data_IF_909358423747
#
_entry.id   IF_909358423747
#
_cell.length_a   1.000
_cell.length_b   1.000
_cell.length_c   1.000
_cell.angle_alpha   90.00
_cell.angle_beta   90.00
_cell.angle_gamma   90.00
#
_symmetry.space_group_name_H-M   'P 1'
#
loop_
_entity.id
_entity.type
_entity.pdbx_description
1 polymer ?
#
# COMPACT_ATOMS: atom_id res chain seq x y z
N UNK A 1 -13.56 24.31 -3.88
CA UNK A 1 -13.88 22.88 -3.58
C UNK A 1 -12.07 22.74 -3.95
N UNK A 2 -10.90 22.56 -2.70
CA UNK A 2 -10.00 22.54 -2.39
C UNK A 2 -9.34 20.61 -2.78
N UNK A 3 -8.60 20.82 -3.55
CA UNK A 3 -7.72 19.73 -3.73
C UNK A 3 -7.10 19.03 -2.67
N UNK A 4 -6.36 19.83 -1.60
CA UNK A 4 -6.27 19.03 -0.30
C UNK A 4 -6.92 18.73 0.41
N UNK A 5 -8.38 18.72 0.25
CA UNK A 5 -9.37 18.33 1.07
C UNK A 5 -9.96 16.69 0.93
N UNK A 6 -9.15 16.06 -0.26
CA UNK A 6 -9.18 14.76 -0.69
C UNK A 6 -7.88 13.69 -0.07
N UNK A 7 -7.08 14.79 0.92
CA UNK A 7 -6.08 13.97 1.47
C UNK A 7 -6.91 14.47 3.19
N UNK A 8 -7.48 13.38 3.36
CA UNK A 8 -8.64 13.67 4.37
C UNK A 8 -7.62 12.42 4.96
N UNK A 9 -7.21 11.76 5.77
CA UNK A 9 -6.50 9.92 5.96
C UNK A 9 -8.01 9.80 6.77
N UNK A 10 -8.80 9.04 6.44
CA UNK A 10 -9.46 7.95 7.35
C UNK A 10 -8.84 8.30 8.74
N UNK A 11 -10.19 7.91 9.65
CA UNK A 11 -9.80 8.87 10.94
C UNK A 11 -9.32 7.53 11.84
N UNK A 12 -8.65 6.76 11.71
CA UNK A 12 -7.48 6.10 12.43
C UNK A 12 -6.29 4.93 11.14
N UNK A 13 -5.45 5.04 11.78
CA UNK A 13 -4.80 4.11 10.70
C UNK A 13 -4.98 2.78 10.77
N UNK A 14 -5.56 2.06 9.54
CA UNK A 14 -6.60 0.93 9.26
C UNK A 14 -5.20 -0.19 9.09
N UNK A 15 -4.97 -1.00 9.81
CA UNK A 15 -4.05 -1.97 9.71
C UNK A 15 -3.42 -2.52 8.17
N UNK A 16 -4.62 -2.46 7.38
CA UNK A 16 -4.54 -2.60 5.74
C UNK A 16 -4.56 -1.40 5.07
N UNK A 17 -3.68 -1.07 4.33
CA UNK A 17 -3.40 -0.38 3.38
C UNK A 17 -3.96 -0.36 1.79
N UNK A 18 -4.43 0.17 1.20
CA UNK A 18 -5.30 0.13 0.36
C UNK A 18 -4.26 0.15 -0.81
N UNK A 19 -4.55 -0.36 -2.34
CA UNK A 19 -3.73 -0.22 -3.53
C UNK A 19 -3.68 1.55 -3.87
N UNK A 20 -4.63 2.32 -3.16
CA UNK A 20 -4.01 3.97 -3.62
C UNK A 20 -3.32 4.16 -2.57
N UNK A 21 -3.25 3.87 -1.08
CA UNK A 21 -2.62 4.55 -0.14
C UNK A 21 -0.85 3.82 -0.50
N UNK A 22 -1.08 3.12 -0.98
CA UNK A 22 0.38 2.16 -1.08
C UNK A 22 1.31 3.01 -2.16
N UNK A 23 0.47 3.50 -3.44
CA UNK A 23 0.95 3.89 -4.46
C UNK A 23 1.26 5.63 -3.87
N UNK A 24 0.38 6.20 -3.32
CA UNK A 24 1.20 7.33 -2.55
C UNK A 24 1.86 7.32 -1.83
N UNK A 25 2.06 6.80 -0.89
CA UNK A 25 3.41 6.21 0.06
C UNK A 25 4.34 5.92 -0.91
N UNK A 26 4.48 5.32 -2.00
CA UNK A 26 6.01 4.92 -2.71
C UNK A 26 5.87 5.89 -3.76
N UNK A 27 5.36 6.83 -3.80
CA UNK A 27 5.02 7.58 -5.75
C UNK A 27 5.16 7.10 -6.44
N UNK A 28 4.67 5.90 -6.51
CA UNK A 28 4.72 4.79 -7.90
C UNK A 28 3.18 4.85 -8.41
N UNK A 29 3.07 4.06 -10.05
CA UNK A 29 2.13 3.41 -10.21
C UNK A 29 1.75 2.26 -9.90
N UNK A 30 0.73 1.75 -9.39
CA UNK A 30 -0.10 0.18 -9.53
C UNK A 30 0.66 -0.75 -10.08
N UNK A 31 1.00 -0.47 -11.71
CA UNK A 31 2.15 -1.55 -12.15
C UNK A 31 3.05 -1.71 -11.77
N UNK A 32 3.87 -0.70 -11.17
CA UNK A 32 4.91 -0.69 -10.65
C UNK A 32 5.40 -1.17 -9.50
N UNK A 33 4.06 -1.26 -8.44
CA UNK A 33 3.83 -1.96 -7.17
C UNK A 33 3.34 -3.46 -7.69
N UNK A 34 2.44 -4.02 -8.32
CA UNK A 34 2.33 -5.07 -8.70
C UNK A 34 3.67 -5.58 -9.07
N UNK A 35 5.10 -5.15 -10.26
CA UNK A 35 5.64 -5.32 -10.65
C UNK A 35 6.84 -5.98 -8.92
N UNK A 36 6.84 -5.13 -8.63
CA UNK A 36 7.22 -5.10 -7.16
C UNK A 36 7.22 -6.27 -6.32
N UNK A 37 6.05 -6.42 -6.11
CA UNK A 37 5.60 -7.56 -5.34
C UNK A 37 5.79 -8.98 -6.12
N UNK A 38 5.83 -8.99 -7.67
CA UNK A 38 6.26 -10.17 -8.68
C UNK A 38 7.90 -10.60 -8.16
N UNK A 39 8.61 -9.38 -8.07
CA UNK A 39 9.84 -9.66 -7.94
C UNK A 39 10.11 -9.75 -6.63
N UNK A 40 9.47 -9.59 -5.58
CA UNK A 40 9.83 -10.15 -4.25
C UNK A 40 10.14 -9.07 -3.33
N UNK A 41 10.11 -7.74 -4.26
CA UNK A 41 10.95 -6.53 -3.47
C UNK A 41 9.66 -5.83 -2.58
N UNK A 42 8.71 -5.85 -2.84
CA UNK A 42 7.51 -5.37 -1.84
C UNK A 42 6.22 -6.51 -1.48
N UNK A 43 6.34 -6.86 0.02
CA UNK A 43 5.34 -7.40 0.63
C UNK A 43 4.26 -7.64 0.03
N UNK A 44 3.61 -9.11 -0.60
CA UNK A 44 2.40 -9.74 -0.85
C UNK A 44 1.20 -8.87 -0.43
N UNK A 45 0.48 -8.56 -1.01
CA UNK A 45 -0.87 -7.98 -0.48
C UNK A 45 -2.29 -9.24 0.23
N UNK A 46 -2.68 -8.89 1.05
CA UNK A 46 -3.11 -9.89 2.05
C UNK A 46 -4.66 -9.95 1.18
N UNK A 47 -4.87 -11.21 0.71
CA UNK A 47 -5.65 -11.53 0.00
C UNK A 47 -6.82 -12.27 0.61
N UNK A 48 -8.13 -11.89 0.04
CA UNK A 48 -9.26 -13.04 0.42
C UNK A 48 -9.65 -14.26 -0.03
N UNK A 49 -9.97 -15.63 0.81
CA UNK A 49 -9.61 -17.11 0.52
C UNK A 49 -10.16 -16.92 -1.10
N UNK A 50 -11.12 -16.06 -1.78
CA UNK A 50 -11.88 -16.18 -3.57
C UNK A 50 -10.26 -15.45 -3.59
N UNK A 51 -9.05 -15.02 -3.39
CA UNK A 51 -7.89 -14.39 -4.45
C UNK A 51 -7.77 -13.39 -5.00
N UNK A 52 -8.73 -12.49 -4.26
CA UNK A 52 -8.52 -11.12 -4.59
C UNK A 52 -8.04 -10.01 -3.53
N UNK A 53 -6.78 -9.64 -4.39
CA UNK A 53 -6.53 -8.51 -2.93
C UNK A 53 -7.15 -7.32 -2.54
N UNK A 54 -6.99 -7.71 -0.74
CA UNK A 54 -7.48 -6.76 -0.21
C UNK A 54 -7.15 -5.50 0.02
N UNK A 55 -5.33 -5.82 0.22
CA UNK A 55 -4.46 -4.70 0.85
C UNK A 55 -3.29 -5.01 0.95
N UNK A 56 -2.46 -4.31 1.39
CA UNK A 56 -1.31 -4.77 2.29
C UNK A 56 -1.15 -4.50 3.88
N UNK A 57 -0.17 -5.14 4.41
CA UNK A 57 -0.91 -4.91 6.05
C UNK A 57 0.53 -3.79 6.17
N UNK A 58 -0.10 -2.63 6.54
CA UNK A 58 0.45 -1.57 7.05
C UNK A 58 2.13 -1.53 7.57
N UNK A 59 2.16 -2.47 8.53
CA UNK A 59 3.45 -2.43 9.53
C UNK A 59 4.70 -2.58 8.61
N UNK A 60 3.93 -4.21 7.65
CA UNK A 60 4.76 -4.83 7.06
C UNK A 60 5.53 -3.94 5.46
N UNK A 61 5.06 -3.12 5.04
CA UNK A 61 5.29 -2.03 4.24
C UNK A 61 6.51 -1.25 4.90
N UNK A 62 5.85 -0.76 6.14
CA UNK A 62 6.53 0.56 6.86
C UNK A 62 8.33 -0.36 7.35
N UNK A 63 8.34 -1.59 7.64
CA UNK A 63 9.14 -2.35 7.78
C UNK A 63 10.35 -2.51 6.30
N UNK A 64 9.49 -2.67 5.52
CA UNK A 64 10.45 -2.62 4.43
C UNK A 64 10.91 -1.84 4.17
N UNK A 65 10.49 -0.39 4.30
CA UNK A 65 10.86 1.34 4.02
C UNK A 65 11.61 1.56 5.15
N UNK A 66 11.83 0.97 6.16
CA UNK A 66 12.50 1.43 7.15
C UNK A 66 14.23 0.40 6.79
N UNK A 67 13.72 -0.49 5.97
CA UNK A 67 15.15 -1.34 5.88
C UNK A 67 15.96 -1.39 5.05
N UNK A 68 14.95 -0.12 4.00
CA UNK A 68 15.67 0.59 2.65
C UNK A 68 16.77 1.89 3.22
N UNK A 69 17.42 1.79 4.67
CA UNK A 69 17.15 3.04 4.70
C UNK A 69 19.21 2.82 5.25
#
# INVERSE_FOLDING_TARGET
MNILDYFSPPAAPTPIMKMAEICALLGRSRQTVYRWVNEGELPPPLRTPNGRAIGWNRDEVMKYLNNQS
#
